data_IF_991302307896
#
_entry.id   IF_991302307896
#
_cell.length_a   1.000
_cell.length_b   1.000
_cell.length_c   1.000
_cell.angle_alpha   90.00
_cell.angle_beta   90.00
_cell.angle_gamma   90.00
#
_symmetry.space_group_name_H-M   'P 1'
#
loop_
_entity.id
_entity.type
_entity.pdbx_description
1 polymer ?
#
# COMPACT_ATOMS: atom_id res chain seq x y z
N UNK A 1 5.49 8.37 1.98
CA UNK A 1 5.55 8.53 0.65
C UNK A 1 4.58 8.83 -0.43
N UNK A 2 3.24 9.17 0.24
CA UNK A 2 2.15 10.21 -0.23
C UNK A 2 3.07 11.52 -1.00
N UNK A 3 3.19 12.68 0.11
CA UNK A 3 3.46 14.05 0.01
C UNK A 3 4.47 13.72 -1.05
N UNK A 4 5.40 13.04 -1.21
CA UNK A 4 6.26 12.53 -2.26
C UNK A 4 5.72 12.30 -3.63
N UNK A 5 5.10 11.52 -3.66
CA UNK A 5 4.40 11.07 -4.86
C UNK A 5 3.16 11.93 -5.39
N UNK A 6 2.78 12.90 -4.85
CA UNK A 6 2.08 13.97 -5.39
C UNK A 6 3.01 15.01 -5.68
N UNK A 7 3.84 15.35 -5.50
CA UNK A 7 4.90 16.19 -5.96
C UNK A 7 5.04 16.26 -7.51
N UNK A 8 5.61 17.54 -7.85
CA UNK A 8 6.15 17.48 -9.46
C UNK A 8 7.89 17.74 -9.14
N UNK A 9 8.11 16.76 -8.29
CA UNK A 9 9.60 16.46 -8.35
C UNK A 9 10.11 15.51 -8.70
N UNK A 10 11.55 15.35 -9.27
CA UNK A 10 12.26 14.22 -9.30
C UNK A 10 11.81 13.19 -8.99
N UNK A 11 11.87 13.10 -7.53
CA UNK A 11 11.37 11.73 -6.57
C UNK A 11 9.92 11.80 -6.65
N UNK A 12 8.91 12.19 -7.35
CA UNK A 12 7.93 11.51 -7.49
C UNK A 12 7.47 10.41 -8.15
N UNK A 13 7.96 10.43 -9.33
CA UNK A 13 7.73 8.96 -9.69
C UNK A 13 8.15 7.70 -8.93
N UNK A 14 9.13 7.53 -8.48
CA UNK A 14 9.83 6.60 -7.58
C UNK A 14 9.00 6.67 -6.67
N UNK A 15 8.42 7.60 -5.98
CA UNK A 15 7.74 7.59 -4.81
C UNK A 15 6.17 6.78 -4.82
N UNK A 16 5.88 7.16 -5.98
CA UNK A 16 4.76 7.01 -6.60
C UNK A 16 4.54 5.31 -6.40
N UNK A 17 5.56 4.57 -7.55
CA UNK A 17 5.73 3.44 -7.38
C UNK A 17 6.44 2.95 -6.09
N UNK A 18 7.01 2.76 -5.24
CA UNK A 18 7.17 2.33 -3.83
C UNK A 18 5.86 2.54 -2.86
N UNK A 19 5.30 3.64 -2.96
CA UNK A 19 3.94 3.60 -2.45
C UNK A 19 2.51 2.72 -3.17
N UNK A 20 2.89 2.45 -4.67
CA UNK A 20 1.53 1.23 -5.32
C UNK A 20 1.96 -0.06 -4.74
N UNK A 21 3.42 -0.10 -4.99
CA UNK A 21 3.84 -1.72 -4.11
C UNK A 21 3.52 -2.34 -2.60
N UNK A 22 3.65 -1.04 -1.79
CA UNK A 22 3.53 -0.82 -0.10
C UNK A 22 1.87 -1.26 -0.14
N UNK A 23 1.06 -0.52 -0.85
CA UNK A 23 -0.32 -0.95 -0.97
C UNK A 23 -0.98 -1.50 -0.85
N UNK A 24 -0.31 -2.06 -2.82
CA UNK A 24 -0.29 -3.79 -2.76
C UNK A 24 -0.35 -4.74 -2.00
N UNK A 25 1.15 -4.78 -1.30
CA UNK A 25 1.21 -5.91 -0.43
C UNK A 25 0.82 -5.48 0.94
N UNK A 26 0.03 -4.32 1.18
CA UNK A 26 -0.46 -4.35 2.51
C UNK A 26 -2.36 -4.71 2.04
N UNK A 27 -2.65 -4.84 1.07
CA UNK A 27 -3.96 -5.72 0.58
C UNK A 27 -4.13 -7.29 0.70
N UNK A 28 -2.39 -7.52 -0.08
CA UNK A 28 -2.98 -8.53 0.10
C UNK A 28 -3.07 -9.90 1.21
N UNK A 29 -4.14 -10.72 1.41
CA UNK A 29 -3.83 -11.34 2.68
C UNK A 29 -3.69 -13.03 2.54
N UNK A 30 -2.51 -12.82 1.87
CA UNK A 30 -1.60 -14.29 2.16
C UNK A 30 -0.41 -14.19 2.26
N UNK A 31 0.86 -15.42 2.36
CA UNK A 31 2.42 -15.09 1.66
C UNK A 31 2.22 -16.08 0.91
N UNK A 32 3.19 -15.55 -0.07
CA UNK A 32 3.19 -16.55 -1.28
C UNK A 32 4.71 -16.09 -1.85
N UNK A 33 5.62 -16.60 -2.53
CA UNK A 33 6.73 -16.86 -2.82
C UNK A 33 7.42 -15.76 -2.04
N UNK A 34 8.26 -14.09 -3.01
CA UNK A 34 9.28 -13.14 -2.29
C UNK A 34 8.20 -12.35 -1.31
N UNK A 35 6.92 -12.41 -1.16
CA UNK A 35 5.94 -11.50 -0.72
C UNK A 35 5.83 -12.55 1.06
N UNK A 36 5.96 -12.02 2.20
CA UNK A 36 5.43 -12.69 3.58
C UNK A 36 5.07 -11.93 4.35
N UNK A 37 3.97 -12.27 4.86
CA UNK A 37 3.42 -11.27 5.78
C UNK A 37 2.64 -12.30 7.62
N UNK A 38 3.34 -11.44 8.22
CA UNK A 38 3.50 -12.34 9.57
C UNK A 38 1.88 -12.70 10.15
N UNK A 39 0.88 -11.82 9.78
CA UNK A 39 -0.61 -11.87 9.97
C UNK A 39 -1.22 -12.70 8.95
N UNK A 40 -0.60 -13.40 7.50
CA UNK A 40 -1.17 -13.98 6.86
C UNK A 40 -0.08 -15.07 6.34
N UNK A 41 0.45 -15.92 7.21
CA UNK A 41 1.54 -16.46 6.58
C UNK A 41 1.77 -17.38 6.03
N UNK A 42 -0.11 -17.94 5.40
CA UNK A 42 -0.09 -19.02 4.93
C UNK A 42 -0.44 -18.31 3.41
N UNK A 43 -0.35 -18.96 2.23
CA UNK A 43 -1.06 -18.98 0.66
C UNK A 43 -2.08 -18.95 0.86
N UNK A 44 -3.12 -18.21 0.32
CA UNK A 44 -4.17 -18.75 -0.43
C UNK A 44 -4.63 -19.87 -1.19
N UNK A 45 -5.82 -21.02 -0.65
CA UNK A 45 -5.83 -21.74 -1.16
C UNK A 45 -6.27 -21.67 -2.84
N UNK A 46 -6.48 -20.63 -3.66
CA UNK A 46 -6.62 -19.99 -5.13
C UNK A 46 -5.29 -18.73 -5.27
N UNK A 47 -4.37 -19.67 -6.17
CA UNK A 47 -3.49 -17.98 -6.52
C UNK A 47 -4.27 -17.32 -7.44
N UNK A 48 -4.65 -16.20 -7.03
CA UNK A 48 -5.32 -14.59 -7.58
C UNK A 48 -3.90 -13.53 -8.14
N UNK A 49 -4.42 -13.28 -9.27
CA UNK A 49 -3.37 -12.26 -9.45
C UNK A 49 -3.99 -10.54 -8.67
N UNK A 50 -3.16 -9.76 -8.29
CA UNK A 50 -3.76 -8.64 -8.08
C UNK A 50 -3.53 -7.49 -8.64
N UNK A 51 -3.97 -6.66 -9.08
CA UNK A 51 -4.15 -5.55 -9.71
C UNK A 51 -4.32 -4.84 -8.78
N UNK A 52 -3.48 -3.17 -9.00
CA UNK A 52 -4.07 -1.79 -8.65
C UNK A 52 -3.22 -0.59 -9.69
N UNK A 53 -4.54 0.09 -9.84
CA UNK A 53 -3.94 1.28 -10.36
C UNK A 53 -3.17 2.54 -9.26
N UNK A 54 -2.94 3.66 -10.34
CA UNK A 54 -1.88 5.01 -9.56
C UNK A 54 -3.07 5.38 -8.99
N UNK A 55 -4.15 6.08 -8.87
CA UNK A 55 -5.26 6.36 -8.79
C UNK A 55 -5.79 5.55 -7.35
N UNK A 56 -6.16 4.12 -7.64
CA UNK A 56 -6.72 3.86 -6.59
C UNK A 56 -5.78 3.35 -5.18
N UNK A 57 -4.34 3.17 -5.96
CA UNK A 57 -3.35 3.20 -4.59
C UNK A 57 -3.39 4.26 -4.08
N UNK A 58 -3.18 5.71 -4.74
CA UNK A 58 -3.06 7.03 -4.06
C UNK A 58 -4.65 7.41 -2.96
N UNK A 59 -5.73 6.71 -3.20
CA UNK A 59 -6.69 6.90 -2.76
C UNK A 59 -6.73 6.19 -1.27
N UNK A 60 -6.39 4.98 -1.55
CA UNK A 60 -5.81 4.08 -0.49
C UNK A 60 -5.10 5.08 0.81
N UNK A 61 -3.74 5.60 0.25
CA UNK A 61 -2.87 6.25 0.87
C UNK A 61 -3.37 7.12 1.75
N UNK A 62 -4.76 8.11 1.27
CA UNK A 62 -4.83 9.08 1.76
C UNK A 62 -5.70 8.76 3.04
N UNK A 63 -6.55 7.38 2.42
CA UNK A 63 -7.79 6.63 3.47
C UNK A 63 -7.07 6.82 4.91
N UNK A 64 -5.73 5.88 4.63
CA UNK A 64 -4.75 5.38 5.49
C UNK A 64 -4.26 6.57 6.28
N UNK A 65 -3.68 7.75 5.77
CA UNK A 65 -3.31 8.67 6.41
C UNK A 65 -4.19 9.45 7.34
N UNK A 66 -5.57 9.68 6.95
CA UNK A 66 -6.55 10.05 7.77
C UNK A 66 -6.98 9.18 9.03
N UNK A 67 -7.05 7.75 8.92
CA UNK A 67 -7.75 6.44 9.62
C UNK A 67 -6.11 7.13 10.79
N UNK A 68 -5.25 7.12 10.68
CA UNK A 68 -3.85 7.33 11.55
C UNK A 68 -4.09 8.92 12.23
N UNK A 69 -4.44 9.70 11.47
CA UNK A 69 -4.37 11.31 12.19
C UNK A 69 -5.43 11.21 13.36
N UNK A 70 -6.92 10.58 13.14
CA UNK A 70 -7.73 10.23 14.25
C UNK A 70 -7.40 9.40 15.68
N UNK A 71 -6.55 8.32 15.13
CA UNK A 71 -6.27 7.51 16.08
C UNK A 71 -4.82 8.23 16.98
N UNK A 72 -4.63 9.39 16.56
CA UNK A 72 -3.53 10.49 16.51
C UNK A 72 -3.89 11.23 17.89
N UNK A 73 -4.71 11.86 17.46
CA UNK A 73 -5.70 13.04 18.18
C UNK A 73 -6.43 12.55 19.70
N UNK A 74 -7.16 10.99 19.19
CA UNK A 74 -7.97 10.54 20.65
C UNK A 74 -6.71 10.09 21.83
N UNK A 75 -5.50 10.35 21.58
CA UNK A 75 -5.03 10.13 22.47
C UNK A 75 -3.91 11.05 22.97
#
# INVERSE_FOLDING_TARGET
MLPIAESNDAAADPAAVGLMMAIAAMRRKESRGAHYRTDFPHPAPDARRSEITLEAALGAARELAHSSAVERATR
#
